data_IF_383406884672
#
_entry.id   IF_383406884672
#
_cell.length_a   1.000
_cell.length_b   1.000
_cell.length_c   1.000
_cell.angle_alpha   90.00
_cell.angle_beta   90.00
_cell.angle_gamma   90.00
#
_symmetry.space_group_name_H-M   'P 1'
#
loop_
_entity.id
_entity.type
_entity.pdbx_description
1 polymer ?
#
# COMPACT_ATOMS: atom_id res chain seq x y z
N UNK A 1 14.28 -13.64 -4.73
CA UNK A 1 15.00 -14.22 -3.83
C UNK A 1 14.18 -13.71 -2.64
N UNK A 2 14.59 -12.69 -2.61
CA UNK A 2 14.02 -11.71 -1.23
C UNK A 2 12.49 -11.73 -0.96
N UNK A 3 11.71 -11.38 -2.06
CA UNK A 3 10.37 -11.66 -1.94
C UNK A 3 9.91 -13.29 -1.06
N UNK A 4 10.70 -14.36 -1.38
CA UNK A 4 10.24 -15.25 -0.55
C UNK A 4 10.72 -15.50 0.49
N UNK A 5 11.72 -14.74 0.98
CA UNK A 5 11.81 -15.31 2.37
C UNK A 5 11.01 -14.06 3.09
N UNK A 6 10.50 -12.79 2.48
CA UNK A 6 9.98 -12.06 3.41
C UNK A 6 8.66 -12.43 3.41
N UNK A 7 8.09 -13.36 2.45
CA UNK A 7 7.05 -13.88 2.72
C UNK A 7 6.76 -15.22 3.27
N UNK A 8 7.91 -15.48 3.31
CA UNK A 8 8.01 -16.43 4.52
C UNK A 8 8.14 -15.77 6.04
N UNK A 9 8.91 -15.20 5.90
CA UNK A 9 8.68 -14.49 7.80
C UNK A 9 7.13 -13.64 7.59
N UNK A 10 6.50 -13.09 7.09
CA UNK A 10 5.49 -12.95 7.38
C UNK A 10 4.47 -14.01 7.55
N UNK A 11 4.67 -15.09 6.74
CA UNK A 11 3.53 -16.27 7.15
C UNK A 11 3.61 -16.87 8.35
N UNK A 12 4.79 -16.84 8.90
CA UNK A 12 5.35 -17.17 10.64
C UNK A 12 5.16 -16.33 11.58
N UNK A 13 5.07 -15.21 11.20
CA UNK A 13 4.87 -14.37 11.98
C UNK A 13 3.01 -14.41 12.33
N UNK A 14 2.56 -14.56 10.96
CA UNK A 14 1.41 -14.61 11.17
C UNK A 14 0.66 -15.91 12.11
N UNK A 15 1.77 -17.53 11.67
CA UNK A 15 0.48 -18.26 12.36
C UNK A 15 1.24 -18.42 13.49
N UNK A 16 2.12 -17.90 14.14
CA UNK A 16 2.68 -17.78 15.60
C UNK A 16 1.86 -16.63 16.25
N UNK A 17 0.90 -15.59 15.73
CA UNK A 17 -0.05 -14.97 16.39
C UNK A 17 -1.17 -15.72 16.40
N UNK A 18 -1.55 -16.72 15.38
CA UNK A 18 -2.83 -17.80 15.40
C UNK A 18 -2.87 -18.54 16.67
N UNK A 19 -1.21 -19.20 16.97
CA UNK A 19 -1.24 -20.54 17.75
C UNK A 19 -1.24 -19.69 18.79
N UNK A 20 -0.45 -18.48 19.23
CA UNK A 20 -0.74 -17.44 20.41
C UNK A 20 -2.21 -17.63 20.83
N UNK A 21 -2.92 -17.22 20.13
CA UNK A 21 -4.26 -16.65 20.43
C UNK A 21 -4.51 -15.60 20.73
N UNK A 22 -3.66 -14.66 20.17
CA UNK A 22 -3.37 -13.36 20.28
C UNK A 22 -4.73 -12.52 19.62
N UNK A 23 -4.83 -11.54 20.27
CA UNK A 23 -6.26 -10.83 19.57
C UNK A 23 -5.81 -10.09 17.39
N UNK A 24 -6.58 -10.45 17.33
CA UNK A 24 -6.97 -10.01 15.74
C UNK A 24 -6.10 -8.69 15.54
N UNK A 25 -5.87 -7.69 16.02
CA UNK A 25 -5.09 -6.24 15.86
C UNK A 25 -3.75 -6.51 15.77
N UNK A 26 -3.24 -7.62 16.17
CA UNK A 26 -1.53 -8.27 16.51
C UNK A 26 -1.07 -8.98 14.98
N UNK A 27 -1.92 -9.29 14.33
CA UNK A 27 -1.88 -9.42 13.02
C UNK A 27 -1.15 -8.52 11.85
N UNK A 28 -1.61 -7.07 12.48
CA UNK A 28 -0.47 -6.07 11.63
C UNK A 28 0.99 -6.23 11.25
N UNK A 29 1.31 -7.08 12.54
CA UNK A 29 2.83 -7.13 12.42
C UNK A 29 3.19 -8.13 11.05
N UNK A 30 2.75 -9.13 11.11
CA UNK A 30 2.16 -9.86 9.79
C UNK A 30 2.85 -9.26 8.82
N UNK A 31 2.53 -8.11 8.67
CA UNK A 31 2.11 -6.77 7.30
C UNK A 31 3.54 -6.20 7.06
N UNK A 32 4.21 -6.30 8.39
CA UNK A 32 5.71 -5.10 8.45
C UNK A 32 7.14 -5.54 7.67
N UNK A 33 7.03 -6.57 7.30
CA UNK A 33 7.90 -7.19 6.78
C UNK A 33 7.44 -6.52 4.93
N UNK A 34 6.56 -7.44 5.06
CA UNK A 34 5.75 -7.06 3.25
C UNK A 34 6.05 -5.10 3.11
N UNK A 35 5.65 -4.24 4.22
CA UNK A 35 5.78 -3.05 4.46
C UNK A 35 6.76 -2.48 4.24
N UNK A 36 7.74 -3.13 4.72
CA UNK A 36 8.83 -2.31 4.76
C UNK A 36 9.59 -2.80 3.56
N UNK A 37 9.66 -4.60 2.91
CA UNK A 37 10.44 -4.42 1.52
C UNK A 37 9.75 -3.07 0.54
N UNK A 38 8.52 -2.54 0.20
CA UNK A 38 7.71 -1.86 -0.30
C UNK A 38 8.09 -0.26 0.11
N UNK A 39 8.29 -0.23 1.39
CA UNK A 39 8.57 1.28 1.57
C UNK A 39 10.51 1.52 1.81
N UNK A 40 11.21 0.67 1.72
CA UNK A 40 12.77 0.75 1.57
C UNK A 40 13.13 0.40 -0.60
N UNK A 41 12.06 0.49 -0.84
CA UNK A 41 12.40 0.53 -2.48
C UNK A 41 12.87 1.54 -3.27
N UNK A 42 14.48 1.36 -3.59
CA UNK A 42 14.76 2.25 -4.40
C UNK A 42 14.99 1.55 -5.78
N UNK A 43 14.63 2.03 -7.01
CA UNK A 43 14.89 1.93 -8.08
C UNK A 43 13.94 0.75 -8.60
N UNK A 44 13.10 0.53 -8.01
CA UNK A 44 12.04 -0.81 -8.53
C UNK A 44 10.73 -0.61 -9.00
N UNK A 45 10.45 -1.24 -9.57
CA UNK A 45 9.20 -1.17 -10.84
C UNK A 45 9.62 -0.15 -11.84
N UNK A 46 8.80 -0.59 -13.46
CA UNK A 46 8.65 0.14 -14.34
C UNK A 46 8.75 2.09 -14.35
N UNK A 47 7.41 1.82 -13.42
CA UNK A 47 7.41 3.58 -13.15
C UNK A 47 7.79 4.36 -12.60
N UNK A 48 9.09 3.80 -11.59
CA UNK A 48 9.76 4.59 -10.39
C UNK A 48 10.29 5.70 -11.27
N UNK A 49 11.25 5.42 -12.52
CA UNK A 49 11.67 6.23 -13.46
C UNK A 49 10.62 7.40 -13.62
N UNK A 50 9.59 7.18 -14.07
CA UNK A 50 8.47 8.41 -14.68
C UNK A 50 8.12 9.01 -13.40
N UNK A 51 8.13 8.37 -12.29
CA UNK A 51 7.71 9.27 -11.15
C UNK A 51 8.96 10.18 -10.66
N UNK A 52 9.86 9.73 -10.52
CA UNK A 52 10.82 10.33 -9.86
C UNK A 52 11.48 11.44 -10.58
N UNK A 53 11.61 11.57 -12.18
CA UNK A 53 12.16 12.00 -12.76
C UNK A 53 11.16 13.14 -13.43
N UNK A 54 9.83 13.01 -13.78
CA UNK A 54 8.83 13.81 -14.32
C UNK A 54 7.54 13.91 -13.65
N UNK A 55 7.05 13.20 -12.53
CA UNK A 55 5.49 13.30 -11.95
C UNK A 55 6.09 14.33 -10.88
N UNK A 56 6.55 13.71 -9.87
CA UNK A 56 6.98 14.01 -8.78
C UNK A 56 7.63 16.07 -8.76
N UNK A 57 8.59 16.05 -9.67
CA UNK A 57 9.60 17.64 -10.09
C UNK A 57 8.28 18.36 -10.01
N UNK A 58 7.03 17.67 -11.58
CA UNK A 58 6.31 18.46 -11.91
C UNK A 58 5.39 19.15 -10.72
N UNK A 59 4.70 18.22 -10.22
CA UNK A 59 3.69 18.47 -9.23
C UNK A 59 4.61 19.63 -8.13
N UNK A 60 5.59 19.33 -7.78
CA UNK A 60 6.48 20.29 -6.77
C UNK A 60 6.54 21.92 -7.66
N UNK A 61 6.89 22.10 -8.58
CA UNK A 61 6.56 22.99 -9.69
C UNK A 61 5.82 23.02 -10.07
N UNK A 62 4.64 22.83 -10.06
CA UNK A 62 3.33 23.36 -10.13
C UNK A 62 3.13 23.47 -11.54
N UNK A 63 3.59 22.20 -12.30
CA UNK A 63 3.61 22.43 -14.12
C UNK A 63 1.68 21.78 -13.98
N UNK A 64 0.75 22.32 -14.90
CA UNK A 64 -0.46 22.47 -14.83
C UNK A 64 -0.66 20.96 -15.88
N UNK A 65 0.30 20.78 -16.58
CA UNK A 65 -0.02 19.41 -17.50
C UNK A 65 0.16 17.91 -16.31
N UNK A 66 0.57 18.47 -15.73
CA UNK A 66 0.41 17.14 -14.59
C UNK A 66 -0.50 16.63 -13.58
N UNK A 67 -1.66 15.80 -14.39
CA UNK A 67 -2.66 15.34 -13.62
C UNK A 67 -2.37 14.51 -12.83
N UNK A 68 -2.25 14.85 -11.04
CA UNK A 68 -2.78 13.76 -9.82
C UNK A 68 -4.06 13.66 -9.33
N UNK A 69 -4.19 13.39 -8.54
CA UNK A 69 -5.10 13.20 -7.80
C UNK A 69 -4.92 13.93 -6.49
N UNK A 70 -5.98 14.55 -6.12
CA UNK A 70 -5.50 15.46 -4.95
C UNK A 70 -5.04 15.24 -3.64
N UNK A 71 -5.56 13.54 -3.35
CA UNK A 71 -4.78 12.94 -2.14
C UNK A 71 -3.76 12.71 -2.59
N UNK A 72 -3.03 12.28 -3.36
CA UNK A 72 -1.79 12.04 -4.38
C UNK A 72 -1.04 13.03 -4.35
N UNK A 73 -1.23 14.52 -4.61
CA UNK A 73 -0.40 15.54 -4.31
C UNK A 73 -0.16 15.35 -2.87
N UNK A 74 -1.13 15.37 -1.96
CA UNK A 74 -0.85 15.73 -0.39
C UNK A 74 0.54 14.52 -0.06
N UNK A 75 0.23 13.45 -0.71
CA UNK A 75 1.13 12.92 -0.15
C UNK A 75 2.75 13.11 -0.87
N UNK A 76 2.62 13.70 -1.91
CA UNK A 76 3.67 14.02 -2.31
C UNK A 76 4.33 14.88 -1.41
N UNK A 77 3.32 16.12 -1.09
CA UNK A 77 4.02 17.50 -0.45
C UNK A 77 4.67 16.62 0.94
N UNK A 78 3.70 15.60 1.93
CA UNK A 78 3.92 15.54 3.27
C UNK A 78 5.86 14.39 2.97
N UNK A 79 5.32 13.57 1.93
CA UNK A 79 6.63 13.47 1.74
C UNK A 79 7.89 13.98 1.60
N UNK A 80 7.82 14.66 0.76
CA UNK A 80 9.02 15.81 0.17
C UNK A 80 9.45 16.78 1.13
N UNK A 81 8.46 17.37 2.00
CA UNK A 81 8.66 17.77 3.38
C UNK A 81 9.52 17.05 4.65
N UNK A 82 8.97 15.86 4.76
CA UNK A 82 9.39 14.83 5.53
C UNK A 82 11.17 14.46 5.20
N UNK A 83 11.53 14.84 4.18
CA UNK A 83 12.41 14.54 3.45
C UNK A 83 14.00 15.55 3.39
N UNK A 84 13.21 16.72 4.07
CA UNK A 84 13.96 17.89 4.05
C UNK A 84 14.11 18.88 3.03
N UNK A 85 13.23 18.07 1.91
CA UNK A 85 13.57 18.98 0.34
C UNK A 85 14.48 17.87 -0.33
N UNK A 86 15.29 17.24 -0.12
CA UNK A 86 16.07 16.76 -0.81
C UNK A 86 16.06 15.13 -1.22
N UNK A 87 15.15 14.33 -1.03
CA UNK A 87 14.71 13.25 -1.82
C UNK A 87 13.23 12.40 -1.53
N UNK A 88 13.28 11.72 -2.44
CA UNK A 88 11.69 11.55 -2.79
C UNK A 88 11.43 10.41 -2.22
N UNK A 89 12.16 9.54 -1.46
CA UNK A 89 12.03 8.28 -0.92
C UNK A 89 11.08 8.59 -0.26
N UNK A 90 10.83 9.18 1.08
CA UNK A 90 9.53 9.24 1.58
C UNK A 90 8.14 9.19 1.06
N UNK A 91 8.65 9.65 -0.40
CA UNK A 91 6.82 10.07 -1.02
C UNK A 91 6.78 8.31 -1.53
N UNK A 92 7.75 7.67 -1.84
CA UNK A 92 7.72 6.31 -2.04
C UNK A 92 7.17 5.13 -0.97
N UNK A 93 7.90 5.49 0.70
CA UNK A 93 7.36 4.90 1.87
C UNK A 93 6.24 5.32 1.96
N UNK A 94 5.46 6.49 2.28
CA UNK A 94 4.17 6.85 2.73
C UNK A 94 3.18 6.22 1.55
N UNK A 95 3.06 6.26 0.33
CA UNK A 95 2.35 5.44 -0.42
C UNK A 95 2.40 3.71 -0.12
N UNK A 96 3.32 3.55 -0.06
CA UNK A 96 3.43 2.11 0.06
C UNK A 96 3.09 1.72 1.29
N UNK A 97 3.08 2.54 2.47
CA UNK A 97 2.60 2.44 3.90
C UNK A 97 0.96 2.66 3.45
N UNK A 98 0.40 3.48 3.03
CA UNK A 98 -1.08 3.69 3.04
C UNK A 98 -1.66 2.67 2.29
N UNK A 99 -0.76 2.23 1.16
CA UNK A 99 -1.24 1.12 0.21
C UNK A 99 -1.19 -0.58 1.39
N UNK A 100 -0.69 -0.61 2.36
CA UNK A 100 -0.33 -1.64 2.74
C UNK A 100 -1.39 -1.92 4.24
N UNK A 101 -1.88 -0.86 4.33
CA UNK A 101 -2.56 -0.37 5.44
C UNK A 101 -4.01 -0.75 4.95
N UNK A 102 -4.66 -0.29 4.26
CA UNK A 102 -5.68 -0.88 3.27
C UNK A 102 -5.79 -2.36 3.24
N UNK A 103 -4.43 -3.07 2.49
CA UNK A 103 -4.71 -4.42 2.05
C UNK A 103 -4.73 -5.24 3.84
N UNK A 104 -4.22 -4.42 5.02
CA UNK A 104 -4.19 -5.46 6.00
C UNK A 104 -5.62 -5.31 6.45
N UNK A 105 -6.30 -3.93 6.22
CA UNK A 105 -7.73 -3.51 6.80
C UNK A 105 -8.47 -4.46 5.82
N UNK A 106 -8.18 -4.95 4.24
CA UNK A 106 -9.72 -5.70 3.98
C UNK A 106 -9.16 -6.86 4.26
N UNK A 107 -7.67 -7.56 4.11
CA UNK A 107 -7.39 -8.79 4.42
C UNK A 107 -7.69 -9.76 6.17
N UNK A 108 -7.68 -8.61 6.60
CA UNK A 108 -8.27 -8.41 8.89
C UNK A 108 -9.74 -8.90 8.86
N UNK A 109 -10.57 -8.02 7.68
CA UNK A 109 -12.25 -8.20 8.01
C UNK A 109 -12.78 -9.40 7.07
N UNK A 110 -12.21 -9.43 6.09
CA UNK A 110 -12.55 -10.33 5.30
C UNK A 110 -12.22 -12.20 5.12
N UNK A 111 -10.99 -12.47 5.46
CA UNK A 111 -10.04 -13.78 5.24
C UNK A 111 -10.33 -14.61 6.60
N UNK A 112 -10.46 -16.08 6.32
CA UNK A 112 -10.79 -16.77 7.28
C UNK A 112 -9.12 -16.63 8.19
N UNK A 113 -8.49 -16.98 6.64
CA UNK A 113 -6.87 -17.29 7.51
C UNK A 113 -6.34 -16.21 6.67
N UNK A 114 -5.43 -15.22 7.86
CA UNK A 114 -4.63 -14.16 6.93
C UNK A 114 -3.47 -14.79 6.44
N UNK A 115 -3.01 -15.80 6.95
CA UNK A 115 -1.45 -16.48 6.46
C UNK A 115 -1.64 -16.35 5.00
N UNK A 116 -2.50 -18.04 4.71
CA UNK A 116 -3.08 -17.50 3.25
C UNK A 116 -3.39 -16.74 2.53
N UNK A 117 -3.95 -15.75 2.75
CA UNK A 117 -3.99 -14.60 2.28
C UNK A 117 -2.79 -13.70 2.00
N UNK A 118 -1.97 -13.64 2.87
CA UNK A 118 -0.66 -13.09 2.23
C UNK A 118 0.04 -14.22 1.52
N UNK A 119 0.32 -15.06 1.64
CA UNK A 119 0.58 -15.95 0.44
C UNK A 119 0.19 -15.67 -0.73
N UNK A 120 -1.01 -15.70 -0.89
CA UNK A 120 -1.76 -15.61 -2.23
C UNK A 120 -1.82 -13.98 -2.68
N UNK A 121 -1.18 -12.41 -1.93
CA UNK A 121 -1.05 -11.75 -2.00
C UNK A 121 0.08 -11.49 -2.57
N UNK A 122 1.43 -12.36 -2.11
CA UNK A 122 3.12 -12.14 -2.42
C UNK A 122 3.13 -13.04 -3.66
N UNK A 123 2.09 -13.77 -4.01
CA UNK A 123 2.39 -15.10 -4.95
C UNK A 123 1.63 -14.42 -6.35
N UNK A 124 0.83 -13.33 -5.89
CA UNK A 124 -0.36 -13.10 -6.88
C UNK A 124 0.63 -11.71 -7.82
N UNK A 125 0.36 -11.53 -9.02
CA UNK A 125 0.84 -10.19 -9.63
C UNK A 125 0.18 -8.90 -9.25
N UNK A 126 -0.38 -9.09 -8.66
CA UNK A 126 -1.00 -7.78 -7.40
C UNK A 126 0.42 -7.15 -6.64
N UNK A 127 0.62 -7.40 -6.23
CA UNK A 127 2.43 -7.19 -5.13
C UNK A 127 3.07 -6.97 -5.81
N UNK A 128 3.59 -7.47 -7.27
CA UNK A 128 4.74 -6.76 -7.94
C UNK A 128 4.23 -5.93 -8.93
N UNK A 129 2.71 -5.78 -9.32
CA UNK A 129 2.14 -4.80 -9.87
C UNK A 129 1.99 -3.36 -8.83
N UNK A 130 1.84 -3.49 -7.89
CA UNK A 130 2.09 -1.97 -6.70
C UNK A 130 3.11 -1.73 -6.47
N UNK A 131 3.98 -2.13 -6.67
CA UNK A 131 5.52 -1.46 -6.90
C UNK A 131 5.73 -0.86 -7.98
N UNK A 132 5.16 -1.41 -8.98
CA UNK A 132 5.10 -0.23 -10.36
C UNK A 132 4.05 0.64 -10.30
N UNK A 133 2.37 0.39 -10.38
CA UNK A 133 1.34 1.11 -10.58
C UNK A 133 0.90 1.66 -9.15
N UNK A 134 1.69 1.87 -8.04
CA UNK A 134 1.17 2.33 -7.30
C UNK A 134 0.20 2.87 -6.81
N UNK A 135 -0.26 4.08 -7.15
CA UNK A 135 -1.29 5.10 -7.37
C UNK A 135 -2.70 4.19 -7.98
N UNK A 136 -2.65 3.50 -8.38
CA UNK A 136 -3.58 2.35 -9.44
C UNK A 136 -4.14 0.97 -8.39
N UNK A 137 -2.94 0.33 -7.56
CA UNK A 137 -3.18 -0.27 -6.61
C UNK A 137 -3.83 0.31 -5.40
N UNK A 138 -3.52 1.42 -4.85
CA UNK A 138 -4.00 1.95 -3.89
C UNK A 138 -5.60 2.79 -4.38
N UNK A 139 -5.89 3.14 -5.22
CA UNK A 139 -6.96 3.72 -5.64
C UNK A 139 -7.75 2.09 -5.87
N UNK A 140 -7.66 0.90 -6.52
CA UNK A 140 -8.04 -0.28 -6.04
C UNK A 140 -8.27 -0.84 -5.17
N UNK A 141 -7.26 -0.82 -4.02
CA UNK A 141 -7.75 -1.44 -2.30
C UNK A 141 -8.62 -0.58 -1.65
N UNK A 142 -8.89 0.67 -1.72
CA UNK A 142 -9.68 1.62 -1.37
C UNK A 142 -10.77 1.46 -1.77
N UNK A 143 -10.83 1.20 -3.21
CA UNK A 143 -12.58 0.55 -3.82
C UNK A 143 -12.80 -0.72 -2.88
N UNK A 144 -12.24 -1.96 -2.73
CA UNK A 144 -12.01 -2.74 -2.57
C UNK A 144 -12.42 -3.14 -0.81
N UNK A 145 -11.93 -2.21 -0.52
CA UNK A 145 -12.50 -2.10 1.18
C UNK A 145 -13.64 -1.45 1.31
N UNK A 146 -13.92 -0.14 -0.15
CA UNK A 146 -14.93 0.61 0.16
C UNK A 146 -16.34 -0.66 0.10
N UNK A 147 -15.94 -1.68 -0.85
CA UNK A 147 -17.32 -2.13 -1.00
C UNK A 147 -18.22 -2.95 0.05
N UNK A 148 -17.66 -3.27 1.23
CA UNK A 148 -17.88 -3.55 2.16
C UNK A 148 -19.23 -2.49 3.08
N UNK A 149 -18.96 -1.12 2.83
CA UNK A 149 -19.77 -0.34 3.04
C UNK A 149 -21.37 -0.56 2.10
N UNK A 150 -21.10 -0.93 0.74
CA UNK A 150 -22.39 -1.57 -0.46
C UNK A 150 -23.09 -2.46 0.15
N UNK A 151 -22.40 -3.60 0.61
CA UNK A 151 -23.40 -4.70 1.17
C UNK A 151 -23.36 -4.07 2.46
N UNK A 152 -23.29 -3.48 3.31
CA UNK A 152 -24.28 -3.08 4.25
C UNK A 152 -25.51 -1.52 4.04
N UNK A 153 -25.54 -1.41 2.79
CA UNK A 153 -26.50 -0.33 2.43
C UNK A 153 -25.97 1.16 2.90
N UNK A 154 -24.94 1.20 2.84
CA UNK A 154 -24.22 2.84 3.23
C UNK A 154 -23.90 3.41 2.13
N UNK A 155 -24.59 3.50 1.27
CA UNK A 155 -24.00 4.06 0.18
C UNK A 155 -23.36 5.40 0.17
N UNK A 156 -23.75 6.43 0.97
CA UNK A 156 -23.18 7.24 1.14
C UNK A 156 -21.32 7.31 1.85
N UNK A 157 -21.43 6.16 2.56
CA UNK A 157 -19.56 5.85 3.20
C UNK A 157 -18.82 5.40 1.61
N UNK A 158 -20.01 4.53 0.82
CA UNK A 158 -18.74 4.09 0.02
C UNK A 158 -18.44 5.23 -1.40
N UNK A 159 -19.64 6.20 -1.66
CA UNK A 159 -19.72 7.27 -2.42
C UNK A 159 -18.52 7.77 -2.08
N UNK A 160 -18.09 8.23 -0.89
CA UNK A 160 -17.06 8.80 -0.12
C UNK A 160 -15.59 8.86 0.02
N UNK A 161 -15.67 7.21 -0.11
CA UNK A 161 -14.19 6.38 -0.45
C UNK A 161 -13.93 6.66 -1.69
N UNK A 162 -14.60 6.68 -2.66
CA UNK A 162 -14.66 6.44 -4.33
C UNK A 162 -14.54 7.73 -5.18
N UNK A 163 -14.97 8.73 -4.63
CA UNK A 163 -15.38 10.35 -5.37
C UNK A 163 -14.10 10.92 -4.44
#
# INVERSE_FOLDING_TARGET
MIYIVVTAISMIISSIIVKLKMKSYWQILAFLPLTFLGALRAYVGIDYTTYSIIQIPGILNGFSHIKFEPLAKQVVFLGYYLADRQHYFYIFSLFHIILMWFIYKYISENSKNISESLFLLLTSVFFTFSLSGIRQAISTMIAFYALKYLEKNKVFHFIFFIG
#
